data_IF_582000648579
#
_entry.id   IF_582000648579
#
_cell.length_a   1.000
_cell.length_b   1.000
_cell.length_c   1.000
_cell.angle_alpha   90.00
_cell.angle_beta   90.00
_cell.angle_gamma   90.00
#
_symmetry.space_group_name_H-M   'P 1'
#
loop_
_entity.id
_entity.type
_entity.pdbx_description
1 polymer ?
#
# COMPACT_ATOMS: atom_id res chain seq x y z
N UNK A 1 16.76 10.77 -2.76
CA UNK A 1 18.00 9.50 -2.63
C UNK A 1 17.94 8.66 -3.89
N UNK A 2 19.09 8.63 -4.33
CA UNK A 2 20.00 8.01 -5.06
C UNK A 2 19.97 6.37 -5.41
N UNK A 3 19.38 5.60 -4.07
CA UNK A 3 19.82 4.62 -3.48
C UNK A 3 19.19 3.10 -4.60
N UNK A 4 17.71 3.71 -4.94
CA UNK A 4 16.74 2.86 -5.34
C UNK A 4 17.40 2.85 -6.77
N UNK A 5 17.45 3.72 -7.19
CA UNK A 5 18.47 3.86 -9.07
C UNK A 5 19.37 2.99 -8.91
N UNK A 6 20.81 3.05 -7.92
CA UNK A 6 21.69 2.58 -7.73
C UNK A 6 21.75 0.87 -7.54
N UNK A 7 20.50 0.27 -7.24
CA UNK A 7 20.37 -0.51 -7.11
C UNK A 7 19.48 -1.36 -7.84
N UNK A 8 19.56 -0.64 -9.26
CA UNK A 8 18.74 -1.29 -10.29
C UNK A 8 16.83 -1.07 -10.23
N UNK A 9 16.70 -0.76 -9.22
CA UNK A 9 15.05 -0.68 -8.55
C UNK A 9 14.53 0.13 -9.93
N UNK A 10 14.68 1.26 -10.43
CA UNK A 10 13.72 1.80 -11.30
C UNK A 10 14.25 1.22 -13.01
N UNK A 11 12.98 -0.02 -12.63
CA UNK A 11 13.38 -0.50 -14.09
C UNK A 11 11.83 -0.87 -13.89
N UNK A 12 11.29 -1.26 -15.04
CA UNK A 12 9.82 -1.77 -15.44
C UNK A 12 9.57 -3.43 -15.57
N UNK A 13 10.97 -4.12 -15.57
CA UNK A 13 11.29 -5.35 -15.65
C UNK A 13 10.75 -6.32 -14.09
N UNK A 14 9.83 -6.99 -14.18
CA UNK A 14 9.05 -7.30 -13.08
C UNK A 14 10.29 -8.54 -12.19
N UNK A 15 11.11 -9.15 -12.85
CA UNK A 15 12.05 -9.95 -12.20
C UNK A 15 13.01 -9.31 -10.84
N UNK A 16 13.40 -7.70 -11.80
CA UNK A 16 13.82 -7.16 -10.32
C UNK A 16 13.37 -7.02 -9.57
N UNK A 17 11.80 -7.38 -9.23
CA UNK A 17 11.44 -6.55 -7.85
C UNK A 17 10.87 -7.87 -7.30
N UNK A 18 10.49 -9.30 -7.80
CA UNK A 18 10.35 -10.17 -7.22
C UNK A 18 11.52 -10.84 -6.50
N UNK A 19 11.07 -11.23 -5.30
CA UNK A 19 11.49 -12.15 -3.99
C UNK A 19 11.22 -14.02 -4.63
N UNK A 20 11.94 -14.49 -4.22
CA UNK A 20 11.62 -16.13 -4.76
C UNK A 20 11.00 -16.42 -3.50
N UNK A 21 11.46 -16.22 -2.23
CA UNK A 21 10.56 -16.81 -1.21
C UNK A 21 9.29 -16.13 -1.10
N UNK A 22 9.48 -14.97 -1.23
CA UNK A 22 7.98 -14.17 -0.87
C UNK A 22 7.28 -14.71 -2.10
N UNK A 23 7.59 -15.10 -3.86
CA UNK A 23 7.11 -15.56 -4.93
C UNK A 23 6.08 -17.17 -4.14
N UNK A 24 7.24 -17.79 -3.88
CA UNK A 24 6.95 -18.93 -3.50
C UNK A 24 5.31 -19.23 -2.84
N UNK A 25 5.54 -18.31 -1.31
CA UNK A 25 4.84 -18.74 -0.55
C UNK A 25 3.35 -17.80 -1.14
N UNK A 26 3.26 -16.48 -1.85
CA UNK A 26 2.25 -16.24 -2.50
C UNK A 26 1.48 -17.44 -3.13
N UNK A 27 2.00 -18.11 -4.27
CA UNK A 27 1.60 -19.04 -4.99
C UNK A 27 0.87 -20.24 -3.88
N UNK A 28 1.67 -20.86 -2.51
CA UNK A 28 1.60 -21.68 -1.77
C UNK A 28 0.40 -22.00 -0.41
N UNK A 29 0.19 -20.23 0.13
CA UNK A 29 -0.17 -19.73 0.62
C UNK A 29 -0.87 -18.71 0.61
N UNK A 30 -1.31 -17.87 -0.50
CA UNK A 30 -1.80 -17.20 -0.70
C UNK A 30 -1.16 -15.79 -0.23
N UNK A 31 0.08 -15.43 0.29
CA UNK A 31 0.36 -14.37 1.20
C UNK A 31 2.02 -14.42 1.03
N UNK A 32 2.57 -13.34 0.17
CA UNK A 32 3.91 -13.15 -0.21
C UNK A 32 4.50 -11.96 0.11
N UNK A 33 5.32 -11.58 -0.49
CA UNK A 33 6.61 -10.54 -0.82
C UNK A 33 7.24 -10.06 -1.67
N UNK A 34 7.49 -8.51 -2.10
CA UNK A 34 8.71 -8.45 -3.24
C UNK A 34 9.54 -7.86 -2.72
N UNK A 35 10.89 -8.25 -3.02
CA UNK A 35 11.74 -7.67 -3.19
C UNK A 35 12.01 -6.62 -2.25
N UNK A 36 12.60 -6.26 -1.08
CA UNK A 36 12.40 -4.54 -0.50
C UNK A 36 13.16 -3.76 -1.29
N UNK A 37 12.90 -2.47 -1.51
CA UNK A 37 13.71 -1.20 -2.24
C UNK A 37 14.42 -0.25 -0.33
N UNK A 38 15.42 -0.50 -0.58
CA UNK A 38 16.62 0.41 0.74
C UNK A 38 16.45 1.68 -0.07
N UNK A 39 16.18 2.34 1.16
CA UNK A 39 16.42 4.13 1.20
C UNK A 39 17.09 4.45 2.07
N UNK A 40 18.03 5.07 1.59
CA UNK A 40 18.96 5.92 2.49
C UNK A 40 18.54 7.38 3.33
N UNK A 41 18.28 6.68 4.43
CA UNK A 41 17.77 8.78 5.64
C UNK A 41 18.74 9.93 4.99
N UNK A 42 19.97 9.44 5.18
CA UNK A 42 20.95 10.67 4.94
C UNK A 42 21.10 11.52 4.02
N UNK A 43 20.16 11.28 2.60
CA UNK A 43 19.58 11.77 1.26
C UNK A 43 18.74 13.02 2.03
N UNK A 44 17.86 12.65 3.07
CA UNK A 44 16.95 13.62 3.34
C UNK A 44 17.58 15.19 4.00
N UNK A 45 16.86 16.20 3.78
CA UNK A 45 17.58 17.60 4.39
C UNK A 45 16.75 17.33 5.76
N UNK A 46 15.70 16.75 6.00
CA UNK A 46 14.88 16.52 7.25
C UNK A 46 14.53 14.80 7.17
N UNK A 47 15.20 14.01 8.10
CA UNK A 47 14.80 13.13 8.17
C UNK A 47 13.53 12.80 8.25
N UNK A 48 12.68 13.31 9.31
CA UNK A 48 11.05 12.81 9.70
C UNK A 48 10.49 13.04 8.87
N UNK A 49 10.48 14.38 7.58
CA UNK A 49 9.68 14.30 6.94
C UNK A 49 9.80 13.49 5.41
N UNK A 50 11.11 13.06 5.54
CA UNK A 50 11.86 12.45 4.53
C UNK A 50 11.25 11.09 4.27
N UNK A 51 11.05 10.47 5.70
CA UNK A 51 10.48 8.99 6.26
C UNK A 51 9.20 9.13 5.73
N UNK A 52 8.21 9.94 6.28
CA UNK A 52 7.12 10.64 6.35
C UNK A 52 6.74 10.24 4.26
N UNK A 53 7.16 10.94 3.77
CA UNK A 53 6.61 11.29 2.36
C UNK A 53 7.17 9.86 1.68
N UNK A 54 7.96 9.49 1.86
CA UNK A 54 8.78 7.97 1.65
C UNK A 54 7.33 7.08 1.47
N UNK A 55 7.18 6.95 3.36
CA UNK A 55 5.74 5.99 3.79
C UNK A 55 4.71 5.99 3.44
N UNK A 56 4.01 7.50 2.81
CA UNK A 56 2.91 7.42 2.37
C UNK A 56 2.96 8.02 1.01
N UNK A 57 3.95 7.45 0.24
CA UNK A 57 3.84 7.49 -1.12
C UNK A 57 3.15 6.36 -1.72
N UNK A 58 3.98 5.25 -1.48
CA UNK A 58 3.21 4.41 -1.60
C UNK A 58 1.68 3.72 -1.42
N UNK A 59 1.42 4.18 -0.47
CA UNK A 59 -0.66 4.06 0.19
C UNK A 59 -1.27 4.88 -0.69
N UNK A 60 -0.93 6.70 -0.66
CA UNK A 60 -1.13 7.49 -1.27
C UNK A 60 -0.76 7.09 -2.99
N UNK A 61 0.02 6.84 -3.50
CA UNK A 61 -0.37 6.53 -5.19
C UNK A 61 -1.47 5.18 -5.67
N UNK A 62 -1.80 4.28 -4.36
CA UNK A 62 -2.52 3.39 -4.43
C UNK A 62 -3.80 3.92 -4.41
N UNK A 63 -4.02 5.14 -3.36
CA UNK A 63 -5.38 5.60 -3.93
C UNK A 63 -5.89 6.42 -4.73
N UNK A 64 -4.75 7.42 -4.93
CA UNK A 64 -4.76 7.89 -6.66
C UNK A 64 -5.33 6.61 -7.66
N UNK A 65 -4.85 6.02 -8.14
CA UNK A 65 -5.03 4.85 -8.73
C UNK A 65 -5.96 4.27 -8.77
N UNK A 66 -6.90 3.94 -7.56
CA UNK A 66 -8.01 3.68 -7.57
C UNK A 66 -9.01 4.70 -8.11
N UNK A 67 -8.97 5.73 -7.03
CA UNK A 67 -9.68 7.20 -7.86
C UNK A 67 -9.82 7.84 -8.84
N UNK A 68 -8.47 7.42 -9.76
CA UNK A 68 -8.58 7.21 -11.31
C UNK A 68 -9.42 6.23 -12.01
N UNK A 69 -8.96 4.94 -11.82
CA UNK A 69 -9.85 3.80 -12.11
C UNK A 69 -11.58 4.05 -11.74
N UNK A 70 -11.70 4.52 -11.08
CA UNK A 70 -13.24 4.79 -10.50
C UNK A 70 -13.52 5.99 -11.61
N UNK A 71 -12.57 7.09 -11.83
CA UNK A 71 -13.42 7.88 -12.69
C UNK A 71 -13.22 7.54 -14.16
N UNK A 72 -12.60 6.27 -14.65
CA UNK A 72 -12.54 5.85 -15.95
C UNK A 72 -14.07 5.30 -16.33
N UNK A 73 -14.55 3.89 -15.14
CA UNK A 73 -15.34 3.62 -15.07
C UNK A 73 -16.52 4.67 -15.21
N UNK A 74 -16.52 6.02 -14.40
CA UNK A 74 -17.73 6.48 -14.59
C UNK A 74 -17.33 7.49 -15.84
N UNK A 75 -16.30 8.14 -16.54
CA UNK A 75 -16.67 8.16 -17.65
C UNK A 75 -17.07 7.61 -19.05
N UNK A 76 -16.28 6.51 -19.03
CA UNK A 76 -16.33 5.63 -20.01
C UNK A 76 -17.73 5.06 -19.89
N UNK A 77 -18.13 4.43 -19.09
CA UNK A 77 -19.80 4.14 -18.86
C UNK A 77 -20.99 5.18 -19.11
N UNK A 78 -20.42 6.21 -18.51
CA UNK A 78 -21.44 7.85 -19.45
C UNK A 78 -21.64 7.94 -20.93
N UNK A 79 -20.06 7.63 -21.69
CA UNK A 79 -20.35 7.46 -23.00
C UNK A 79 -20.65 6.29 -23.90
N UNK A 80 -20.94 5.22 -23.24
CA UNK A 80 -21.02 4.30 -23.40
C UNK A 80 -19.58 3.31 -24.58
N UNK A 81 -18.34 3.72 -23.93
CA UNK A 81 -17.52 3.10 -24.42
C UNK A 81 -17.20 1.84 -23.42
N UNK A 82 -17.74 1.37 -22.04
CA UNK A 82 -17.47 0.68 -21.52
C UNK A 82 -17.90 -0.63 -21.02
N UNK A 83 -17.54 -1.56 -22.10
CA UNK A 83 -17.87 -3.02 -22.05
C UNK A 83 -17.69 -3.73 -20.73
N UNK A 84 -18.43 -5.00 -20.59
CA UNK A 84 -18.41 -5.58 -18.84
C UNK A 84 -17.03 -6.19 -18.85
N UNK A 85 -16.15 -6.35 -19.55
CA UNK A 85 -14.80 -6.75 -19.32
C UNK A 85 -13.59 -5.71 -18.89
N UNK A 86 -13.70 -4.43 -19.67
CA UNK A 86 -13.51 -3.24 -19.15
C UNK A 86 -14.15 -2.93 -17.60
N UNK A 87 -14.75 -2.80 -17.27
CA UNK A 87 -15.57 -2.32 -16.02
C UNK A 87 -14.78 -3.63 -15.05
N UNK A 88 -15.25 -4.96 -15.18
CA UNK A 88 -14.20 -5.76 -14.52
C UNK A 88 -12.76 -5.37 -14.06
N UNK A 89 -12.29 -4.93 -15.10
CA UNK A 89 -10.44 -5.06 -14.75
C UNK A 89 -10.55 -3.11 -14.25
N UNK A 90 -10.85 -2.43 -14.55
CA UNK A 90 -10.97 -1.63 -13.67
C UNK A 90 -11.37 -1.39 -12.27
N UNK A 91 -12.60 -2.38 -12.52
CA UNK A 91 -13.52 -2.52 -11.06
C UNK A 91 -11.81 -3.56 -9.92
N UNK A 92 -11.47 -4.35 -10.82
CA UNK A 92 -10.26 -5.07 -9.69
C UNK A 92 -9.19 -4.51 -9.62
N UNK A 93 -8.32 -3.33 -10.25
CA UNK A 93 -7.50 -2.71 -10.07
C UNK A 93 -7.88 -1.89 -9.23
N UNK A 94 -9.36 -0.89 -9.44
CA UNK A 94 -9.76 0.07 -8.08
C UNK A 94 -9.48 -0.64 -6.84
N UNK A 95 -10.29 -1.98 -6.33
CA UNK A 95 -10.24 -2.77 -5.33
C UNK A 95 -9.07 -3.13 -4.71
N UNK A 96 -7.82 -3.74 -5.18
CA UNK A 96 -6.59 -3.97 -5.10
C UNK A 96 -5.97 -3.05 -4.55
N UNK A 97 -6.21 -1.63 -5.10
CA UNK A 97 -5.05 -0.39 -5.00
C UNK A 97 -5.59 0.06 -3.64
N UNK A 98 -7.07 0.01 -3.35
CA UNK A 98 -7.75 0.05 -1.96
C UNK A 98 -7.18 -0.39 -0.88
N UNK A 99 -7.40 -1.51 -1.38
CA UNK A 99 -7.07 -3.16 0.03
C UNK A 99 -5.21 -2.41 0.33
N UNK A 100 -4.63 -2.67 -1.08
CA UNK A 100 -2.87 -2.27 -0.68
C UNK A 100 -2.53 -1.14 0.25
N UNK A 101 -3.41 -0.24 -0.23
CA UNK A 101 -3.11 1.33 0.64
C UNK A 101 -3.18 1.20 1.71
N UNK A 102 -4.37 0.48 2.58
CA UNK A 102 -5.13 0.45 4.21
C UNK A 102 -4.22 -0.60 4.78
N UNK A 103 -4.05 -2.04 3.63
CA UNK A 103 -2.99 -2.84 4.58
C UNK A 103 -1.67 -2.24 4.77
N UNK A 104 -0.79 -1.09 3.57
CA UNK A 104 0.40 -0.77 4.05
C UNK A 104 0.17 0.10 5.33
N UNK A 105 -0.73 0.87 5.74
CA UNK A 105 -0.98 1.54 6.52
C UNK A 105 -0.73 1.06 8.25
N UNK A 106 -1.32 -0.33 8.30
CA UNK A 106 -1.67 -1.28 9.40
C UNK A 106 -0.24 -0.72 10.06
N UNK A 107 -0.24 -0.45 11.46
CA UNK A 107 1.40 -0.06 11.76
C UNK A 107 2.07 -1.48 12.29
N UNK A 108 2.32 -2.04 11.73
CA UNK A 108 2.89 -3.30 11.58
C UNK A 108 4.43 -3.81 10.84
N UNK A 109 5.60 -4.09 10.73
CA UNK A 109 6.44 -4.38 10.11
C UNK A 109 6.11 -5.61 8.90
N UNK A 110 6.27 -5.77 7.83
CA UNK A 110 7.05 -4.78 7.20
C UNK A 110 6.25 -3.45 6.41
N UNK A 111 5.35 -3.13 7.01
CA UNK A 111 4.22 -2.17 6.05
C UNK A 111 4.71 -0.47 6.59
N UNK A 112 4.23 0.01 5.59
CA UNK A 112 5.17 1.37 6.08
C UNK A 112 4.23 2.00 7.09
N UNK A 113 3.14 1.74 7.44
CA UNK A 113 2.13 2.00 8.53
C UNK A 113 3.41 2.29 9.82
N UNK A 114 4.22 1.15 9.81
CA UNK A 114 5.16 1.16 11.41
C UNK A 114 6.14 2.29 11.06
N UNK A 115 6.58 2.76 10.00
CA UNK A 115 7.19 3.39 9.70
C UNK A 115 6.86 4.83 10.02
N UNK A 116 5.62 4.90 9.88
CA UNK A 116 4.91 6.34 9.85
C UNK A 116 5.04 6.40 11.20
N UNK A 117 4.32 5.47 11.88
CA UNK A 117 4.21 5.58 13.70
C UNK A 117 5.72 5.57 14.21
N UNK A 118 6.60 5.01 13.61
CA UNK A 118 7.68 5.36 14.21
C UNK A 118 8.36 6.79 14.01
N UNK A 119 8.10 6.98 13.10
CA UNK A 119 8.61 8.66 12.74
C UNK A 119 8.03 9.56 13.65
N UNK A 120 6.86 9.45 14.10
CA UNK A 120 5.76 10.30 14.41
C UNK A 120 5.70 10.50 15.67
N UNK A 121 6.00 9.52 16.54
CA UNK A 121 6.56 8.97 17.80
C UNK A 121 7.82 9.85 18.82
N UNK A 122 7.53 10.36 20.04
CA UNK A 122 9.04 10.64 20.68
C UNK A 122 9.88 9.38 20.82
N UNK A 123 11.23 10.00 20.71
CA UNK A 123 12.47 9.15 20.48
C UNK A 123 11.86 7.95 21.39
N UNK A 124 11.48 7.63 22.72
CA UNK A 124 11.97 6.83 23.49
C UNK A 124 10.96 6.05 23.11
N UNK A 125 9.11 6.30 23.15
CA UNK A 125 8.35 5.84 22.37
C UNK A 125 8.56 4.87 20.93
N UNK A 126 9.37 6.08 20.44
CA UNK A 126 9.30 4.94 18.62
C UNK A 126 10.42 3.97 18.96
N UNK A 127 11.19 4.05 19.96
CA UNK A 127 12.45 3.16 20.21
C UNK A 127 11.88 1.53 20.83
N UNK A 128 10.53 1.90 22.10
CA UNK A 128 10.28 0.53 22.53
C UNK A 128 9.18 0.09 20.91
N UNK A 129 8.56 1.23 20.57
CA UNK A 129 7.63 0.71 19.62
C UNK A 129 8.44 -0.55 18.53
N UNK A 130 9.55 0.48 18.16
CA UNK A 130 10.13 -0.16 16.85
C UNK A 130 10.87 -1.68 17.78
N UNK A 131 11.38 -1.60 18.99
CA UNK A 131 11.72 -2.87 19.56
C UNK A 131 10.66 -3.96 19.45
N UNK A 132 9.75 -3.63 19.89
CA UNK A 132 8.69 -4.39 20.06
C UNK A 132 8.13 -5.73 18.73
N UNK A 133 7.75 -4.20 17.56
CA UNK A 133 7.95 -4.55 16.31
C UNK A 133 8.74 -5.82 15.63
N UNK A 134 10.08 -5.04 16.09
CA UNK A 134 10.98 -6.17 15.50
C UNK A 134 11.14 -7.75 16.08
N UNK A 135 10.62 -7.97 17.15
CA UNK A 135 10.59 -8.93 17.96
C UNK A 135 9.10 -9.97 17.59
N UNK A 136 8.04 -9.03 17.44
CA UNK A 136 6.91 -9.96 17.34
C UNK A 136 6.22 -9.55 15.83
N UNK A 137 6.35 -8.45 15.46
CA UNK A 137 5.63 -7.82 14.19
C UNK A 137 5.39 -8.71 13.62
N UNK A 138 6.29 -9.29 13.08
CA UNK A 138 6.03 -10.28 11.86
C UNK A 138 4.76 -11.53 12.24
N UNK A 139 5.01 -11.95 13.87
CA UNK A 139 3.78 -13.09 14.36
C UNK A 139 2.79 -12.13 14.29
N UNK A 140 2.68 -11.42 14.96
CA UNK A 140 1.77 -10.63 14.58
C UNK A 140 0.91 -10.36 13.41
N UNK A 141 1.65 -9.52 12.51
CA UNK A 141 0.60 -9.57 10.83
C UNK A 141 0.51 -10.64 10.45
N UNK A 142 1.07 -11.67 10.76
CA UNK A 142 0.71 -13.18 10.10
C UNK A 142 -0.63 -13.81 11.14
N UNK A 143 -0.67 -13.67 12.37
CA UNK A 143 -2.20 -13.82 13.30
C UNK A 143 -3.06 -12.90 12.49
N UNK A 144 -3.02 -11.47 12.05
CA UNK A 144 -3.95 -10.53 11.96
C UNK A 144 -4.08 -10.88 9.95
N UNK A 145 -3.35 -11.49 9.02
CA UNK A 145 -4.11 -11.74 8.28
C UNK A 145 -4.60 -13.25 8.17
N UNK A 146 -4.15 -14.22 9.03
CA UNK A 146 -4.88 -15.59 8.66
C UNK A 146 -6.31 -15.85 9.62
N UNK A 147 -6.40 -14.71 10.65
CA UNK A 147 -7.77 -14.77 11.45
C UNK A 147 -8.80 -14.12 11.03
N UNK A 148 -8.41 -13.37 9.73
CA UNK A 148 -9.39 -12.69 9.05
C UNK A 148 -9.69 -11.37 9.21
N UNK A 149 -9.34 -10.87 10.70
CA UNK A 149 -9.65 -9.51 10.81
C UNK A 149 -8.99 -8.80 9.85
N UNK A 150 -8.13 -8.27 9.25
CA UNK A 150 -7.70 -7.79 8.25
C UNK A 150 -9.22 -7.35 7.09
N UNK A 151 -9.89 -8.02 6.82
CA UNK A 151 -10.97 -7.66 6.42
C UNK A 151 -12.09 -6.98 7.16
N UNK A 152 -12.03 -7.16 8.56
CA UNK A 152 -12.65 -6.36 9.34
C UNK A 152 -12.43 -5.48 9.57
N UNK A 153 -11.05 -4.76 9.51
CA UNK A 153 -10.47 -3.48 9.79
C UNK A 153 -10.81 -2.73 8.26
N UNK A 154 -10.07 -3.45 7.28
CA UNK A 154 -10.01 -2.83 6.01
C UNK A 154 -11.13 -2.53 5.71
N UNK A 155 -11.74 -3.24 5.70
CA UNK A 155 -13.57 -3.33 4.65
C UNK A 155 -14.04 -2.19 5.06
N UNK A 156 -14.18 -1.42 6.09
CA UNK A 156 -14.90 -0.48 6.50
C UNK A 156 -13.98 1.20 5.67
N UNK A 157 -13.01 0.68 5.88
CA UNK A 157 -11.99 1.85 5.47
C UNK A 157 -12.43 1.83 3.99
N UNK A 158 -11.75 0.97 3.04
CA UNK A 158 -12.49 0.59 1.78
C UNK A 158 -13.32 1.17 0.96
N UNK A 159 -14.62 0.77 1.72
CA UNK A 159 -16.02 0.87 1.36
C UNK A 159 -15.70 2.72 1.44
N UNK A 160 -15.29 3.20 2.64
CA UNK A 160 -15.20 4.79 2.99
C UNK A 160 -15.05 5.16 1.68
N UNK A 161 -13.80 5.12 1.87
CA UNK A 161 -12.79 5.84 0.56
C UNK A 161 -13.93 5.18 -0.27
N UNK A 162 -14.22 4.64 -1.07
CA UNK A 162 -14.55 4.78 -2.18
C UNK A 162 -16.00 5.10 -2.75
N UNK A 163 -16.92 5.29 -1.23
CA UNK A 163 -17.96 6.06 -1.10
C UNK A 163 -17.85 7.16 -1.28
N UNK A 164 -16.45 8.03 -0.82
CA UNK A 164 -16.20 9.35 -0.97
C UNK A 164 -15.89 9.71 -2.06
N UNK A 165 -14.89 8.92 -2.98
CA UNK A 165 -14.80 9.16 -4.02
C UNK A 165 -16.20 9.10 -4.73
N UNK A 166 -17.10 8.04 -4.90
CA UNK A 166 -18.28 8.30 -5.61
C UNK A 166 -19.14 9.37 -5.49
N UNK A 167 -19.40 9.94 -4.26
CA UNK A 167 -19.86 11.37 -3.74
C UNK A 167 -19.10 12.52 -4.54
N UNK A 168 -17.81 12.60 -4.32
CA UNK A 168 -17.09 13.51 -5.16
C UNK A 168 -17.21 13.82 -6.93
N UNK A 169 -17.08 12.05 -7.51
CA UNK A 169 -17.66 12.58 -8.57
C UNK A 169 -19.33 12.50 -9.31
N UNK A 170 -19.81 12.36 -8.00
CA UNK A 170 -21.48 12.62 -8.77
C UNK A 170 -21.50 14.56 -8.60
N UNK A 171 -20.73 14.73 -7.58
CA UNK A 171 -21.19 16.51 -7.94
C UNK A 171 -19.94 17.25 -9.19
N UNK A 172 -19.51 16.50 -9.90
CA UNK A 172 -19.02 16.63 -11.07
C UNK A 172 -19.57 16.44 -12.10
N UNK A 173 -20.24 15.42 -12.25
CA UNK A 173 -21.01 14.16 -13.16
C UNK A 173 -22.01 14.12 -12.78
#
# INVERSE_FOLDING_TARGET
DPTPSRMGRLTINPMAHLDMMGTLLLVLCGFGWAKPVDIDPRYYKNYRMGMLKVSFAGPGMNLFLAFLSLLLITVLGRIGMLGDGGFYFLQWIMMYNVWFAFFNLIPIPPLDGSKIVSTVLPGELAWKFENFNARYGFVILMLIVFSGWVNRIIGPLAQGYVNLCYAALRVVF
#
